data_IF_131825093622
#
_entry.id   IF_131825093622
#
_cell.length_a   1.000
_cell.length_b   1.000
_cell.length_c   1.000
_cell.angle_alpha   90.00
_cell.angle_beta   90.00
_cell.angle_gamma   90.00
#
_symmetry.space_group_name_H-M   'P 1'
#
loop_
_entity.id
_entity.type
_entity.pdbx_description
1 polymer ?
#
# COMPACT_ATOMS: atom_id res chain seq x y z
N UNK A 1 -18.25 -19.04 -14.31
CA UNK A 1 -17.44 -18.27 -14.95
C UNK A 1 -16.70 -16.85 -14.44
N UNK A 2 -15.43 -17.59 -14.44
CA UNK A 2 -14.30 -16.45 -13.49
C UNK A 2 -14.02 -15.41 -14.27
N UNK A 3 -14.49 -14.01 -14.02
CA UNK A 3 -14.03 -12.76 -14.39
C UNK A 3 -12.48 -12.03 -13.83
N UNK A 4 -11.30 -12.59 -14.79
CA UNK A 4 -10.26 -11.84 -14.84
C UNK A 4 -10.52 -10.22 -15.30
N UNK A 5 -10.80 -9.61 -14.34
CA UNK A 5 -10.37 -7.66 -14.51
C UNK A 5 -9.05 -7.70 -14.14
N UNK A 6 -8.47 -7.06 -14.69
CA UNK A 6 -7.08 -6.22 -14.68
C UNK A 6 -6.90 -4.87 -13.98
N UNK A 7 -7.59 -4.85 -13.25
CA UNK A 7 -7.79 -3.39 -12.80
C UNK A 7 -6.65 -2.43 -12.04
N UNK A 8 -5.96 -1.54 -12.81
CA UNK A 8 -5.12 -0.71 -11.90
C UNK A 8 -6.01 -0.29 -10.68
N UNK A 9 -5.42 -0.93 -9.51
CA UNK A 9 -6.01 -0.35 -8.22
C UNK A 9 -4.91 0.28 -7.76
N UNK A 10 -4.93 2.19 -7.42
CA UNK A 10 -3.43 2.42 -6.48
C UNK A 10 -3.35 1.61 -5.15
N UNK A 11 -1.98 1.56 -5.31
CA UNK A 11 -1.65 0.32 -4.19
C UNK A 11 0.08 0.58 -3.58
N UNK A 12 -0.69 1.14 -2.26
CA UNK A 12 0.99 1.67 -1.71
C UNK A 12 2.16 0.52 -1.57
N UNK A 13 2.48 1.09 -2.53
CA UNK A 13 4.31 0.76 -2.54
C UNK A 13 4.99 2.37 -1.16
N UNK A 14 5.54 1.20 -0.12
CA UNK A 14 6.10 2.33 0.94
C UNK A 14 7.84 2.49 0.45
N UNK A 15 7.71 3.57 -0.36
CA UNK A 15 9.35 3.77 -0.76
C UNK A 15 9.13 5.11 0.23
N UNK A 16 10.10 4.78 1.74
CA UNK A 16 10.23 5.68 2.75
C UNK A 16 12.44 5.03 3.34
N UNK A 17 12.39 6.14 3.09
CA UNK A 17 14.22 6.03 3.18
C UNK A 17 13.92 7.86 4.20
N UNK A 18 14.93 7.96 5.23
CA UNK A 18 15.03 9.62 5.28
C UNK A 18 15.52 10.33 4.63
N UNK A 19 14.40 11.04 4.14
CA UNK A 19 15.40 12.11 3.16
C UNK A 19 16.03 13.10 4.15
N UNK A 20 17.63 13.08 3.43
CA UNK A 20 18.54 13.88 4.82
C UNK A 20 18.36 15.21 5.15
N UNK A 21 16.70 15.88 5.16
CA UNK A 21 16.62 16.77 5.77
C UNK A 21 15.47 16.46 6.81
N UNK A 22 15.23 15.49 7.86
CA UNK A 22 14.60 15.31 8.97
C UNK A 22 12.50 15.35 8.13
N UNK A 23 12.58 14.82 7.16
CA UNK A 23 11.06 14.09 6.68
C UNK A 23 11.30 12.93 7.01
N UNK A 24 10.02 12.24 6.98
CA UNK A 24 9.01 10.59 6.56
C UNK A 24 8.59 11.02 5.40
N UNK A 25 9.01 11.17 4.55
CA UNK A 25 7.97 11.03 3.13
C UNK A 25 7.51 9.74 2.64
N UNK A 26 5.94 9.68 2.55
CA UNK A 26 5.36 8.64 1.90
C UNK A 26 4.93 8.73 0.75
N UNK A 27 5.64 7.96 -0.17
CA UNK A 27 5.56 8.32 -2.04
C UNK A 27 4.79 7.34 -2.27
N UNK A 28 3.23 7.31 -2.87
CA UNK A 28 2.14 6.32 -3.03
C UNK A 28 2.31 6.64 -5.01
N UNK A 29 2.49 5.21 -5.03
CA UNK A 29 2.74 4.94 -6.73
C UNK A 29 1.55 4.07 -6.55
N UNK A 30 1.00 4.05 -8.05
CA UNK A 30 0.28 3.61 -8.68
C UNK A 30 0.89 2.52 -9.54
N UNK A 31 0.21 1.04 -9.21
CA UNK A 31 0.78 -0.24 -9.55
C UNK A 31 -0.22 -1.03 -9.73
N UNK A 32 -0.03 -2.05 -10.89
CA UNK A 32 -1.10 -2.58 -11.76
C UNK A 32 -1.37 -4.42 -10.68
N UNK A 33 -2.57 -4.42 -10.11
CA UNK A 33 -2.46 -5.68 -9.59
C UNK A 33 -4.00 -6.35 -10.44
N UNK A 34 -3.91 -7.95 -10.31
CA UNK A 34 -4.81 -8.10 -10.55
C UNK A 34 -5.66 -8.86 -9.80
N UNK A 35 -7.16 -8.73 -10.50
CA UNK A 35 -8.80 -8.84 -9.55
C UNK A 35 -9.38 -10.53 -10.22
N UNK A 36 -9.16 -11.46 -9.15
CA UNK A 36 -9.89 -12.87 -9.80
C UNK A 36 -11.11 -12.75 -8.47
N UNK A 37 -12.11 -12.71 -9.60
CA UNK A 37 -13.68 -13.11 -9.20
C UNK A 37 -14.04 -11.82 -8.53
N UNK A 38 -13.80 -10.30 -8.47
CA UNK A 38 -13.72 -9.58 -7.61
C UNK A 38 -13.24 -9.09 -6.82
N UNK A 39 -11.88 -10.24 -6.20
CA UNK A 39 -10.75 -9.72 -5.28
C UNK A 39 -9.84 -10.01 -5.66
N UNK A 40 -8.79 -9.16 -5.05
CA UNK A 40 -7.33 -8.61 -5.49
C UNK A 40 -6.40 -10.19 -5.25
N UNK A 41 -5.24 -9.93 -5.49
CA UNK A 41 -4.47 -11.58 -5.98
C UNK A 41 -3.78 -11.77 -4.05
N UNK A 42 -3.62 -10.01 -4.08
CA UNK A 42 -3.13 -10.20 -2.63
C UNK A 42 -4.57 -10.64 -1.50
N UNK A 43 -5.39 -10.21 -2.18
CA UNK A 43 -6.62 -10.46 -0.98
C UNK A 43 -6.73 -12.10 -0.40
N UNK A 44 -6.64 -12.25 -1.93
CA UNK A 44 -6.86 -13.92 -2.43
C UNK A 44 -5.76 -14.63 -1.79
N UNK A 45 -4.51 -14.46 -1.32
CA UNK A 45 -3.43 -14.83 -0.52
C UNK A 45 -3.40 -15.01 0.79
N UNK A 46 -4.03 -14.17 0.96
CA UNK A 46 -4.55 -14.40 2.70
C UNK A 46 -3.09 -14.32 4.01
N UNK A 47 -2.00 -14.17 3.30
CA UNK A 47 -1.12 -13.72 4.04
C UNK A 47 -1.45 -12.15 4.53
N UNK A 48 -0.96 -12.26 5.36
CA UNK A 48 -0.32 -10.30 6.06
C UNK A 48 0.47 -10.17 4.74
N UNK A 49 0.37 -10.48 3.67
CA UNK A 49 0.97 -9.44 2.90
C UNK A 49 1.29 -8.05 2.27
N UNK A 50 2.49 -7.79 3.37
CA UNK A 50 3.02 -6.78 3.40
C UNK A 50 2.21 -5.87 2.39
N UNK A 51 1.47 -4.37 2.43
CA UNK A 51 1.19 -3.71 1.75
C UNK A 51 2.21 -3.61 1.21
N UNK A 52 3.50 -3.60 0.97
CA UNK A 52 4.54 -3.42 0.10
C UNK A 52 4.92 -4.46 -0.88
N UNK A 53 4.20 -5.28 -1.16
CA UNK A 53 4.59 -6.35 -2.28
C UNK A 53 4.12 -5.63 -3.59
N UNK A 54 4.85 -6.28 -4.63
CA UNK A 54 5.00 -5.61 -5.95
C UNK A 54 4.64 -6.72 -7.30
N UNK A 55 4.28 -6.12 -8.35
CA UNK A 55 3.90 -7.14 -8.99
C UNK A 55 5.12 -7.05 -10.83
N UNK A 56 4.68 -7.86 -11.29
CA UNK A 56 5.61 -8.45 -12.16
C UNK A 56 5.84 -7.58 -13.46
N UNK A 57 4.34 -6.44 -13.19
CA UNK A 57 4.92 -5.06 -13.68
C UNK A 57 5.75 -3.89 -13.51
N UNK A 58 6.08 -3.72 -12.21
CA UNK A 58 6.93 -3.36 -11.22
C UNK A 58 8.39 -3.97 -11.18
N UNK A 59 8.79 -4.99 -11.81
CA UNK A 59 9.90 -5.54 -11.13
C UNK A 59 10.43 -5.42 -13.07
N UNK A 60 10.06 -5.02 -14.00
CA UNK A 60 10.36 -5.36 -15.20
C UNK A 60 9.26 -3.87 -16.23
N UNK A 61 9.92 -4.15 -17.42
CA UNK A 61 9.42 -2.99 -17.99
C UNK A 61 7.88 -4.06 -18.41
N UNK A 62 6.99 -3.11 -18.52
CA UNK A 62 5.67 -3.27 -18.96
C UNK A 62 5.23 -4.17 -20.28
N UNK A 63 5.89 -3.94 -21.29
CA UNK A 63 6.29 -4.52 -22.64
C UNK A 63 6.44 -6.47 -22.21
N UNK A 64 7.90 -6.42 -21.60
CA UNK A 64 8.77 -7.79 -20.99
C UNK A 64 7.90 -8.30 -19.76
N UNK A 65 6.81 -7.78 -19.19
CA UNK A 65 5.63 -7.77 -17.85
C UNK A 65 4.87 -9.19 -19.00
N UNK A 66 3.74 -8.48 -20.05
CA UNK A 66 3.28 -8.91 -20.97
C UNK A 66 3.53 -9.69 -21.50
N UNK A 67 4.77 -9.71 -22.15
CA UNK A 67 5.47 -10.87 -23.00
C UNK A 67 5.65 -12.43 -21.72
N UNK A 68 6.29 -12.61 -20.51
CA UNK A 68 5.87 -13.14 -19.45
C UNK A 68 5.00 -13.79 -19.51
N UNK A 69 3.92 -12.90 -19.37
CA UNK A 69 2.62 -13.57 -18.95
C UNK A 69 1.93 -13.96 -19.96
N UNK A 70 2.27 -14.28 -21.31
CA UNK A 70 1.55 -14.92 -22.25
C UNK A 70 2.30 -15.97 -22.43
N UNK A 71 3.60 -15.98 -21.79
CA UNK A 71 4.44 -17.05 -22.16
C UNK A 71 5.22 -16.98 -22.82
N UNK A 72 5.32 -15.75 -24.20
CA UNK A 72 6.11 -15.34 -24.82
C UNK A 72 8.05 -15.12 -24.62
N UNK A 73 7.99 -14.76 -23.11
CA UNK A 73 9.22 -14.48 -22.56
C UNK A 73 9.29 -15.10 -21.33
N UNK A 74 10.57 -15.39 -20.86
CA UNK A 74 10.67 -15.86 -19.64
C UNK A 74 11.77 -14.50 -18.75
N UNK A 75 11.89 -14.28 -17.54
CA UNK A 75 11.89 -13.87 -16.54
C UNK A 75 13.92 -14.31 -15.97
N UNK A 76 14.69 -13.78 -16.16
CA UNK A 76 15.95 -14.04 -15.83
C UNK A 76 16.53 -15.13 -14.73
N UNK A 77 17.64 -16.21 -14.26
CA UNK A 77 17.38 -17.17 -13.74
C UNK A 77 17.10 -16.96 -11.95
N UNK A 78 16.80 -15.96 -11.77
CA UNK A 78 16.31 -15.66 -10.49
C UNK A 78 14.37 -15.99 -10.17
N UNK A 79 14.15 -16.53 -11.65
CA UNK A 79 13.14 -17.32 -11.41
C UNK A 79 12.72 -18.51 -11.21
N UNK A 80 11.59 -19.37 -11.00
CA UNK A 80 11.39 -20.47 -10.75
C UNK A 80 11.33 -21.44 -12.05
N UNK A 81 12.09 -22.25 -12.60
CA UNK A 81 12.41 -22.80 -13.93
C UNK A 81 11.61 -23.70 -14.59
N UNK A 82 9.77 -23.18 -13.71
CA UNK A 82 8.88 -24.68 -13.84
C UNK A 82 7.62 -24.16 -14.96
N UNK A 83 7.56 -22.83 -15.46
CA UNK A 83 7.07 -22.18 -16.08
C UNK A 83 5.56 -21.71 -15.16
N UNK A 84 6.23 -21.28 -14.14
CA UNK A 84 5.37 -20.65 -12.69
C UNK A 84 5.82 -19.19 -13.36
N UNK A 85 4.40 -18.36 -12.87
CA UNK A 85 4.69 -16.68 -13.19
C UNK A 85 4.49 -16.13 -11.61
N UNK A 86 5.75 -15.19 -11.53
CA UNK A 86 5.04 -13.97 -10.33
C UNK A 86 4.11 -13.16 -10.59
N UNK A 87 3.31 -13.30 -9.65
CA UNK A 87 2.09 -12.65 -9.42
C UNK A 87 2.34 -11.30 -8.69
N UNK A 88 3.01 -11.78 -7.10
CA UNK A 88 3.29 -10.71 -5.87
C UNK A 88 4.66 -11.30 -6.05
N UNK A 89 5.17 -10.34 -5.67
CA UNK A 89 6.77 -10.66 -5.22
C UNK A 89 7.36 -9.47 -3.95
N UNK A 90 8.09 -9.79 -3.37
CA UNK A 90 8.88 -9.21 -1.75
C UNK A 90 9.12 -7.78 -2.31
N UNK A 91 8.72 -6.70 -1.62
CA UNK A 91 8.84 -5.25 -2.05
C UNK A 91 10.27 -4.97 -2.42
N UNK A 92 11.09 -5.50 -2.03
CA UNK A 92 12.81 -5.52 -2.52
C UNK A 92 12.67 -5.93 -3.77
N UNK A 93 12.08 -6.46 -4.59
CA UNK A 93 12.19 -6.53 -5.94
C UNK A 93 13.22 -7.57 -6.15
N UNK A 94 13.72 -8.48 -5.01
CA UNK A 94 13.99 -10.11 -5.15
C UNK A 94 12.95 -10.86 -5.06
N UNK A 95 13.04 -11.67 -6.10
CA UNK A 95 11.73 -12.82 -5.80
C UNK A 95 12.13 -13.99 -4.90
N UNK A 96 13.68 -14.25 -5.20
CA UNK A 96 14.17 -15.37 -3.92
C UNK A 96 13.87 -14.93 -2.28
N UNK A 97 13.48 -13.45 -2.11
CA UNK A 97 13.20 -12.99 -0.50
C UNK A 97 11.53 -13.46 -0.41
N UNK A 98 10.76 -13.69 -1.68
CA UNK A 98 9.23 -14.20 -1.40
C UNK A 98 8.46 -13.84 -2.60
N UNK A 99 8.02 -14.92 -3.34
CA UNK A 99 6.88 -14.43 -4.31
C UNK A 99 5.64 -15.64 -4.90
N UNK A 100 4.30 -14.85 -4.47
CA UNK A 100 3.28 -15.89 -4.98
C UNK A 100 3.23 -16.25 -6.65
N UNK A 101 3.57 -17.27 -6.55
CA UNK A 101 3.56 -17.35 -8.20
C UNK A 101 2.28 -18.80 -8.14
N UNK A 102 2.18 -18.60 -9.91
CA UNK A 102 1.08 -19.84 -10.28
C UNK A 102 1.44 -20.37 -11.54
N UNK A 103 0.95 -21.72 -11.85
CA UNK A 103 1.28 -22.02 -13.36
C UNK A 103 0.57 -21.82 -13.91
N UNK A 104 1.18 -21.09 -15.54
CA UNK A 104 0.21 -20.91 -16.54
C UNK A 104 0.04 -21.63 -17.16
N UNK A 105 -0.85 -22.26 -17.77
CA UNK A 105 -0.55 -23.00 -19.09
C UNK A 105 -1.77 -22.39 -20.20
N UNK A 106 -1.09 -22.62 -21.03
CA UNK A 106 -2.15 -21.61 -22.37
C UNK A 106 -2.15 -22.70 -23.68
N UNK A 107 -3.45 -22.70 -23.99
CA UNK A 107 -4.38 -23.63 -24.99
C UNK A 107 -4.70 -22.96 -25.79
N UNK A 108 -5.23 -23.05 -27.29
CA UNK A 108 -5.31 -22.22 -28.48
C UNK A 108 -6.63 -21.24 -27.97
N UNK A 109 -7.35 -21.76 -27.07
CA UNK A 109 -8.98 -21.09 -26.80
C UNK A 109 -8.80 -20.46 -25.14
N UNK A 110 -7.73 -21.17 -24.44
CA UNK A 110 -8.05 -20.87 -22.81
C UNK A 110 -6.64 -20.49 -21.99
N UNK A 111 -6.74 -19.96 -21.31
CA UNK A 111 -5.56 -19.69 -20.71
C UNK A 111 -5.86 -20.11 -19.50
N UNK A 112 -5.18 -21.26 -18.39
CA UNK A 112 -5.27 -21.89 -16.78
C UNK A 112 -4.03 -21.00 -16.20
N UNK A 113 -4.70 -20.76 -14.81
CA UNK A 113 -3.97 -20.18 -13.57
C UNK A 113 -4.44 -21.85 -12.46
N UNK A 114 -2.97 -22.01 -11.72
CA UNK A 114 -2.93 -23.35 -11.27
C UNK A 114 -2.05 -23.22 -10.30
N UNK A 115 -2.26 -24.69 -9.82
CA UNK A 115 -0.56 -24.96 -8.56
C UNK A 115 -0.29 -23.43 -7.93
N UNK A 116 -1.27 -23.07 -7.60
CA UNK A 116 -0.39 -21.69 -7.04
C UNK A 116 0.52 -21.76 -5.50
N UNK A 117 1.74 -20.99 -5.51
CA UNK A 117 2.62 -22.06 -4.36
C UNK A 117 3.47 -19.96 -4.03
N UNK A 118 3.64 -19.90 -2.39
CA UNK A 118 4.34 -19.23 -2.21
C UNK A 118 6.05 -19.96 -2.48
N UNK A 119 6.95 -19.28 -2.74
CA UNK A 119 8.20 -19.32 -2.85
C UNK A 119 9.08 -18.42 -2.61
N UNK A 120 10.25 -19.29 -1.59
CA UNK A 120 11.35 -18.45 -1.16
C UNK A 120 12.41 -19.08 -1.48
N UNK A 121 13.40 -18.68 -1.54
CA UNK A 121 14.86 -18.93 -1.21
C UNK A 121 15.23 -20.09 0.07
N UNK A 122 15.87 -20.76 0.11
CA UNK A 122 15.84 -21.63 1.66
C UNK A 122 15.01 -22.42 2.37
N UNK A 123 13.65 -22.52 1.66
CA UNK A 123 12.62 -22.87 2.04
C UNK A 123 12.30 -23.52 1.16
N UNK A 124 11.02 -25.08 1.44
CA UNK A 124 10.44 -26.07 0.79
C UNK A 124 9.29 -24.91 -0.17
N UNK A 125 9.03 -25.26 -1.01
CA UNK A 125 7.25 -25.03 -1.74
C UNK A 125 6.43 -24.95 -1.23
N UNK A 126 5.97 -24.05 -1.22
CA UNK A 126 4.39 -24.08 -0.40
C UNK A 126 3.50 -23.94 -1.03
N UNK A 127 2.72 -24.97 -1.70
CA UNK A 127 1.01 -24.82 -2.04
C UNK A 127 0.15 -23.87 -1.29
N UNK A 128 -0.11 -22.92 -2.35
CA UNK A 128 -1.27 -22.65 -1.83
C UNK A 128 -3.01 -23.23 -2.26
N UNK A 129 -3.02 -24.00 -1.63
CA UNK A 129 -4.41 -24.92 -2.05
C UNK A 129 -5.52 -24.67 -1.84
N UNK A 130 -6.11 -23.42 -1.14
CA UNK A 130 -6.67 -22.38 -0.81
C UNK A 130 -7.13 -21.39 -1.97
N UNK A 131 -5.99 -21.62 -3.20
CA UNK A 131 -6.72 -20.57 -4.18
C UNK A 131 -7.36 -21.33 -5.52
N UNK A 132 -8.39 -21.30 -5.88
CA UNK A 132 -8.93 -22.51 -6.92
C UNK A 132 -8.24 -22.30 -8.44
N UNK A 133 -8.49 -23.40 -9.19
CA UNK A 133 -7.75 -23.34 -10.75
C UNK A 133 -8.34 -22.10 -11.21
N UNK A 134 -8.22 -21.23 -11.89
CA UNK A 134 -8.83 -19.90 -12.70
C UNK A 134 -8.72 -20.94 -14.48
N UNK A 135 -9.14 -20.20 -14.84
CA UNK A 135 -9.71 -20.35 -16.48
C UNK A 135 -10.61 -19.08 -17.16
N UNK A 136 -9.94 -18.59 -18.40
CA UNK A 136 -9.79 -17.40 -19.21
C UNK A 136 -9.73 -17.73 -20.24
N UNK A 137 -10.96 -17.13 -21.18
CA UNK A 137 -10.97 -17.14 -22.46
C UNK A 137 -9.48 -16.75 -23.00
N UNK A 138 -8.70 -17.09 -24.39
CA UNK A 138 -7.61 -16.37 -24.70
C UNK A 138 -7.51 -15.35 -24.46
N UNK A 139 -8.80 -14.59 -25.78
CA UNK A 139 -8.46 -13.31 -26.14
C UNK A 139 -9.01 -12.19 -24.77
N UNK A 140 -10.08 -12.71 -24.04
CA UNK A 140 -10.13 -11.88 -22.70
C UNK A 140 -8.83 -11.99 -22.00
N UNK A 141 -8.13 -12.68 -22.10
CA UNK A 141 -6.77 -12.32 -21.15
C UNK A 141 -5.94 -12.11 -21.92
N UNK A 142 -6.01 -11.77 -23.00
CA UNK A 142 -4.44 -10.85 -23.72
C UNK A 142 -5.30 -9.75 -23.93
N UNK A 143 -6.53 -9.08 -23.92
CA UNK A 143 -6.51 -8.10 -23.99
C UNK A 143 -6.59 -7.61 -22.38
N UNK A 144 -6.83 -7.82 -21.53
CA UNK A 144 -6.58 -7.83 -20.09
C UNK A 144 -4.94 -7.36 -19.76
N UNK A 145 -4.17 -8.34 -20.77
CA UNK A 145 -2.95 -8.17 -19.99
C UNK A 145 -2.30 -6.71 -20.79
N UNK A 146 -3.07 -6.27 -22.25
CA UNK A 146 -2.61 -5.60 -22.59
C UNK A 146 -3.42 -4.17 -22.61
N UNK A 147 -4.22 -4.18 -21.99
CA UNK A 147 -4.35 -3.23 -20.93
C UNK A 147 -3.55 -2.54 -19.63
N UNK A 148 -2.82 -4.19 -19.23
CA UNK A 148 -2.51 -3.63 -17.58
C UNK A 148 -1.26 -3.44 -18.15
N UNK A 149 -0.37 -3.55 -19.13
CA UNK A 149 1.10 -3.21 -19.99
C UNK A 149 0.66 -1.45 -19.91
N UNK A 150 -0.58 -1.11 -20.68
CA UNK A 150 -0.57 0.15 -21.09
C UNK A 150 -0.77 1.04 -19.87
N UNK A 151 -1.75 0.67 -19.02
CA UNK A 151 -1.54 1.20 -17.32
C UNK A 151 0.07 1.15 -16.99
N UNK A 152 0.16 -0.21 -16.87
CA UNK A 152 1.72 -0.01 -16.15
C UNK A 152 2.73 1.15 -16.69
N UNK A 153 2.61 1.25 -18.18
CA UNK A 153 3.69 2.33 -19.21
C UNK A 153 3.18 3.83 -18.71
N UNK A 154 1.55 3.60 -18.51
CA UNK A 154 1.22 5.45 -18.55
C UNK A 154 1.51 5.66 -16.37
N UNK A 155 1.94 4.54 -16.06
CA UNK A 155 1.97 5.04 -14.28
C UNK A 155 3.43 4.81 -14.05
N UNK A 156 4.03 3.96 -14.84
CA UNK A 156 5.51 3.70 -14.50
C UNK A 156 6.35 5.83 -13.98
N UNK A 157 7.13 5.69 -12.91
CA UNK A 157 8.02 6.76 -12.38
C UNK A 157 7.23 7.92 -11.94
N UNK A 158 5.46 7.53 -12.01
CA UNK A 158 4.54 8.74 -11.63
C UNK A 158 4.10 8.22 -10.39
N UNK A 159 4.95 8.98 -9.49
CA UNK A 159 3.83 8.90 -8.02
C UNK A 159 2.14 9.60 -8.02
N UNK A 160 1.32 8.73 -7.65
CA UNK A 160 -0.22 9.58 -7.75
C UNK A 160 0.01 10.17 -6.42
N UNK A 161 0.60 9.94 -5.63
CA UNK A 161 0.12 11.13 -4.50
C UNK A 161 1.51 11.28 -3.70
N UNK A 162 2.11 11.76 -3.42
CA UNK A 162 3.82 12.20 -2.53
C UNK A 162 3.12 12.97 -1.08
N UNK A 163 2.88 12.59 -0.19
CA UNK A 163 2.64 12.96 1.34
C UNK A 163 3.45 12.87 2.47
N UNK A 164 4.42 13.99 3.13
CA UNK A 164 5.52 13.55 3.61
C UNK A 164 4.91 14.19 5.44
N UNK A 165 5.43 13.59 6.10
CA UNK A 165 5.23 14.53 7.45
C UNK A 165 6.81 14.29 8.26
N UNK A 166 6.90 15.35 8.75
CA UNK A 166 7.89 15.48 9.23
C UNK A 166 8.87 14.50 10.05
N UNK A 167 9.85 14.04 10.26
CA UNK A 167 10.80 13.28 10.85
C UNK A 167 11.10 14.31 12.09
N UNK A 168 10.64 13.82 13.60
CA UNK A 168 11.18 14.16 14.59
C UNK A 168 12.02 13.43 15.10
N UNK A 169 13.28 13.34 14.02
CA UNK A 169 14.24 12.15 14.50
C UNK A 169 14.83 11.90 15.93
N UNK A 170 14.12 10.91 15.89
CA UNK A 170 14.13 10.05 17.81
C UNK A 170 15.01 10.20 18.44
N UNK A 171 16.25 10.50 18.10
CA UNK A 171 17.53 11.00 18.65
C UNK A 171 16.97 12.11 19.87
N UNK A 172 18.42 12.53 20.32
CA UNK A 172 18.19 12.73 21.77
C UNK A 172 17.73 14.47 22.00
N UNK A 173 17.71 14.96 21.34
CA UNK A 173 16.98 16.12 20.95
C UNK A 173 15.99 16.16 21.04
N UNK A 174 15.04 15.35 20.09
CA UNK A 174 13.24 14.91 20.26
C UNK A 174 13.26 14.45 21.54
N UNK A 175 13.74 13.14 22.14
CA UNK A 175 13.81 12.95 23.23
C UNK A 175 13.43 14.26 24.69
N UNK A 176 14.87 15.21 24.40
CA UNK A 176 14.39 15.92 25.35
C UNK A 176 13.70 17.35 25.08
N UNK A 177 12.88 17.03 23.81
CA UNK A 177 11.50 18.43 23.38
C UNK A 177 10.21 17.30 23.84
N UNK A 178 10.06 16.17 23.45
CA UNK A 178 9.32 15.46 24.11
C UNK A 178 9.02 15.36 25.46
N UNK A 179 10.23 15.52 26.12
CA UNK A 179 10.19 15.39 27.50
C UNK A 179 9.78 17.20 28.41
N UNK A 180 10.20 18.15 27.27
CA UNK A 180 9.67 19.48 27.77
C UNK A 180 7.94 19.54 27.25
N UNK A 181 7.74 18.64 26.47
CA UNK A 181 6.25 19.11 25.55
C UNK A 181 5.30 17.51 26.22
N UNK A 182 4.29 17.75 26.15
CA UNK A 182 3.22 16.49 26.88
C UNK A 182 3.13 15.40 25.30
N UNK A 183 2.89 14.22 26.03
CA UNK A 183 2.63 13.31 25.23
C UNK A 183 1.57 13.91 24.16
N UNK A 184 0.86 14.12 24.25
CA UNK A 184 -0.52 14.66 23.74
C UNK A 184 0.15 15.94 22.63
N UNK A 185 0.76 16.53 22.72
CA UNK A 185 1.64 17.79 22.01
C UNK A 185 2.49 16.52 20.64
N UNK A 186 3.20 15.75 21.30
CA UNK A 186 4.20 14.82 20.79
C UNK A 186 3.25 14.46 19.44
N UNK A 187 2.15 13.79 19.33
CA UNK A 187 0.92 12.94 18.87
C UNK A 187 0.62 13.94 17.72
N UNK A 188 0.16 15.22 18.10
CA UNK A 188 -0.47 16.49 17.31
C UNK A 188 0.79 17.10 16.35
N UNK A 189 2.04 16.70 16.57
CA UNK A 189 2.78 16.74 15.67
C UNK A 189 3.16 15.75 14.47
N UNK A 190 2.58 14.69 14.53
CA UNK A 190 2.68 14.10 13.61
C UNK A 190 1.57 13.56 12.60
N UNK A 191 0.56 14.74 13.02
CA UNK A 191 -0.77 14.60 12.18
C UNK A 191 -0.61 15.94 11.25
N UNK A 192 0.94 16.90 11.16
CA UNK A 192 1.30 17.91 10.32
C UNK A 192 1.94 17.18 9.45
N UNK A 193 1.00 17.23 8.09
CA UNK A 193 1.25 16.84 6.65
C UNK A 193 1.25 18.11 5.51
N UNK A 194 2.10 17.63 5.24
CA UNK A 194 2.65 18.27 3.67
C UNK A 194 2.25 17.36 2.49
N UNK A 195 1.37 18.16 1.65
CA UNK A 195 1.51 17.39 0.25
C UNK A 195 2.14 18.07 -0.65
N UNK A 196 2.77 17.06 -1.63
CA UNK A 196 4.21 17.59 -2.39
C UNK A 196 3.54 17.19 -4.00
N UNK A 197 2.96 16.43 -3.95
CA UNK A 197 2.03 16.05 -5.54
C UNK A 197 0.69 15.56 -5.02
N UNK A 198 -0.52 16.17 -5.09
CA UNK A 198 -1.90 15.96 -5.14
C UNK A 198 -2.57 14.54 -6.52
N UNK A 199 -3.30 14.15 -6.08
CA UNK A 199 -3.24 12.95 -7.16
C UNK A 199 -4.19 13.78 -8.76
N UNK A 200 -3.32 13.43 -10.10
CA UNK A 200 -4.13 14.20 -10.76
C UNK A 200 -5.27 13.85 -11.63
N UNK A 201 -5.30 12.41 -11.23
CA UNK A 201 -6.94 12.59 -11.27
C UNK A 201 -7.60 11.80 -10.40
N UNK A 202 -9.42 12.27 -10.84
CA UNK A 202 -10.30 12.59 -10.20
C UNK A 202 -11.01 11.68 -9.01
N UNK A 203 -9.87 10.34 -8.46
CA UNK A 203 -9.95 9.97 -7.38
C UNK A 203 -9.46 10.94 -5.66
N UNK A 204 -9.32 12.43 -6.33
CA UNK A 204 -8.46 13.18 -5.11
C UNK A 204 -10.04 13.22 -4.28
N UNK A 205 -10.95 12.77 -4.42
CA UNK A 205 -11.79 13.25 -2.84
C UNK A 205 -11.96 12.64 -2.06
N UNK A 206 -11.59 11.56 -2.05
CA UNK A 206 -11.25 10.60 -0.93
C UNK A 206 -10.25 11.16 -0.17
N UNK A 207 -8.86 11.49 -0.57
CA UNK A 207 -7.88 12.07 -0.50
C UNK A 207 -7.47 13.68 0.19
N UNK A 208 -8.80 14.05 0.02
CA UNK A 208 -8.83 15.69 0.56
C UNK A 208 -10.11 15.52 1.53
N UNK A 209 -10.70 14.62 1.70
CA UNK A 209 -11.99 14.39 2.91
C UNK A 209 -10.75 13.61 4.18
N UNK A 210 -10.02 12.79 4.09
CA UNK A 210 -8.75 12.08 4.33
C UNK A 210 -8.18 13.22 5.19
N UNK A 211 -7.45 14.01 4.51
CA UNK A 211 -6.49 15.31 4.81
C UNK A 211 -7.53 16.13 5.78
N UNK A 212 -8.46 16.36 5.21
CA UNK A 212 -9.19 17.49 5.48
C UNK A 212 -9.62 17.16 7.47
N UNK A 213 -9.87 16.03 7.11
CA UNK A 213 -10.16 15.43 9.20
C UNK A 213 -9.09 15.34 9.48
N UNK A 214 -8.04 15.12 9.14
CA UNK A 214 -6.39 14.98 9.58
C UNK A 214 -6.05 16.76 9.91
N UNK A 215 -6.44 17.44 9.18
CA UNK A 215 -6.25 18.97 9.76
C UNK A 215 -7.23 19.49 10.80
N UNK A 216 -8.55 19.07 10.92
CA UNK A 216 -9.64 19.55 11.70
C UNK A 216 -9.27 18.81 13.41
N UNK A 217 -8.35 17.36 13.27
CA UNK A 217 -7.90 17.14 14.62
C UNK A 217 -6.88 17.67 15.04
N UNK A 218 -6.12 18.06 14.37
CA UNK A 218 -5.11 18.98 14.79
C UNK A 218 -5.50 20.59 15.07
N UNK A 219 -6.39 21.13 14.74
CA UNK A 219 -6.96 21.93 15.03
C UNK A 219 -7.66 22.28 16.06
N UNK A 220 -8.72 21.11 16.30
CA UNK A 220 -9.00 20.82 17.57
C UNK A 220 -8.09 20.78 18.68
N UNK A 221 -7.03 20.40 18.96
CA UNK A 221 -5.85 20.19 19.86
C UNK A 221 -4.73 21.11 19.35
N UNK A 222 -5.23 21.94 18.29
CA UNK A 222 -3.81 22.79 18.58
C UNK A 222 -3.29 23.23 19.96
N UNK A 223 -3.85 23.78 20.98
CA UNK A 223 -3.68 24.51 21.93
C UNK A 223 -2.63 23.35 23.18
N UNK A 224 -2.94 22.04 22.68
CA UNK A 224 -1.66 21.28 22.87
C UNK A 224 -0.05 21.17 22.65
N UNK A 225 -0.01 21.93 21.41
CA UNK A 225 1.35 22.04 20.97
C UNK A 225 2.13 23.43 21.95
N UNK A 226 1.13 24.08 22.29
CA UNK A 226 2.10 25.33 23.27
C UNK A 226 1.85 25.28 24.44
N UNK A 227 0.38 24.51 25.17
CA UNK A 227 0.45 24.43 26.57
C UNK A 227 0.87 22.73 26.99
N UNK A 228 1.74 22.82 27.41
CA UNK A 228 2.15 21.36 28.44
C UNK A 228 0.82 20.84 28.98
N UNK A 229 0.11 21.52 30.03
CA UNK A 229 -1.02 21.45 30.98
C UNK A 229 -2.04 21.03 30.04
N UNK A 230 -2.43 21.51 28.64
CA UNK A 230 -3.84 21.36 28.16
C UNK A 230 -4.16 20.36 28.30
N UNK A 231 -5.07 19.88 29.06
CA UNK A 231 -6.23 18.54 28.54
C UNK A 231 -7.20 18.96 27.67
N UNK A 232 -7.67 18.44 26.69
CA UNK A 232 -9.06 18.56 26.00
C UNK A 232 -10.19 18.41 26.87
N UNK A 233 -11.49 19.06 26.19
CA UNK A 233 -12.82 19.21 27.40
C UNK A 233 -13.19 17.53 26.81
N UNK A 234 -14.14 16.95 27.24
CA UNK A 234 -14.59 15.61 27.06
C UNK A 234 -15.19 15.92 25.18
N UNK A 235 -15.91 16.83 24.95
CA UNK A 235 -16.43 17.42 23.33
C UNK A 235 -15.59 17.19 22.63
N UNK A 236 -13.89 18.13 23.06
CA UNK A 236 -13.31 17.77 22.19
C UNK A 236 -12.59 16.44 21.78
N UNK A 237 -12.77 15.83 23.14
CA UNK A 237 -11.96 14.08 23.10
C UNK A 237 -13.25 13.22 22.29
N UNK A 238 -14.77 13.47 22.02
CA UNK A 238 -15.29 13.02 21.36
C UNK A 238 -15.17 13.02 20.03
N UNK A 239 -14.83 14.49 19.35
CA UNK A 239 -15.12 14.62 18.33
C UNK A 239 -13.64 14.61 17.63
N UNK A 240 -12.30 13.99 18.34
CA UNK A 240 -11.21 13.65 18.12
C UNK A 240 -11.23 12.16 17.58
N UNK A 241 -12.03 11.88 18.65
CA UNK A 241 -11.76 10.37 18.75
C UNK A 241 -12.90 9.65 17.39
N UNK A 242 -13.89 9.88 17.52
CA UNK A 242 -15.30 10.12 15.77
C UNK A 242 -14.19 10.63 14.96
N UNK A 243 -13.49 11.49 15.16
CA UNK A 243 -12.93 11.64 13.55
C UNK A 243 -11.31 10.81 13.17
N UNK A 244 -10.67 10.30 14.08
CA UNK A 244 -9.49 9.24 14.52
C UNK A 244 -10.18 8.04 13.60
N UNK A 245 -11.30 7.62 14.48
CA UNK A 245 -11.94 6.02 14.21
C UNK A 245 -12.16 6.45 12.79
N UNK A 246 -12.78 7.65 12.09
CA UNK A 246 -13.54 7.33 10.84
C UNK A 246 -12.19 7.54 9.84
N UNK A 247 -11.01 8.07 10.28
CA UNK A 247 -9.81 7.94 9.22
C UNK A 247 -9.25 6.75 9.92
N UNK A 248 -9.05 6.15 10.32
CA UNK A 248 -8.52 4.48 10.58
C UNK A 248 -9.68 3.43 9.54
N UNK A 249 -11.01 3.89 9.52
CA UNK A 249 -11.70 2.87 8.86
C UNK A 249 -11.60 3.22 7.26
N UNK A 250 -11.08 4.40 7.31
CA UNK A 250 -11.24 5.19 5.69
C UNK A 250 -10.41 3.92 4.42
N UNK A 251 -11.13 3.68 3.07
CA UNK A 251 -10.42 3.00 2.46
C UNK A 251 -9.45 4.14 2.08
N UNK A 252 -9.30 4.97 2.42
CA UNK A 252 -7.96 5.75 1.81
C UNK A 252 -6.66 6.05 3.22
N UNK A 253 -7.19 5.21 4.34
CA UNK A 253 -6.13 5.43 5.36
C UNK A 253 -4.40 5.59 4.70
N UNK A 254 -4.58 4.24 3.97
CA UNK A 254 -3.23 4.02 3.39
C UNK A 254 -2.49 5.13 2.70
N UNK A 255 -2.70 6.06 2.40
CA UNK A 255 -2.27 7.36 2.04
C UNK A 255 -1.38 7.73 2.88
N UNK A 256 -1.43 7.43 4.28
CA UNK A 256 -1.16 8.55 5.24
C UNK A 256 0.48 7.69 6.17
N UNK A 257 1.48 8.64 6.35
CA UNK A 257 2.69 7.50 6.95
C UNK A 257 2.20 7.25 8.07
N UNK A 258 2.73 6.30 8.15
CA UNK A 258 2.78 5.14 9.63
C UNK A 258 2.75 5.85 11.18
N UNK A 259 4.12 6.61 10.83
CA UNK A 259 3.71 7.77 12.26
C UNK A 259 2.21 8.29 12.45
N UNK A 260 1.54 8.95 11.04
CA UNK A 260 0.70 9.63 11.59
C UNK A 260 -0.55 8.34 11.77
N UNK A 261 -0.65 7.24 11.52
CA UNK A 261 -1.69 6.38 11.77
C UNK A 261 -1.37 6.00 12.92
N UNK A 262 -0.05 5.63 13.59
CA UNK A 262 -0.04 5.41 15.28
C UNK A 262 -0.62 6.86 16.25
N UNK A 263 -0.01 7.64 15.95
CA UNK A 263 -0.75 8.83 16.36
C UNK A 263 -2.21 8.82 16.57
N UNK A 264 -3.02 8.87 15.39
CA UNK A 264 -4.43 8.42 15.28
C UNK A 264 -5.03 7.40 16.08
N UNK A 265 -4.30 6.43 16.09
CA UNK A 265 -4.80 5.29 16.66
C UNK A 265 -4.55 5.67 18.38
N UNK A 266 -3.06 5.90 18.89
CA UNK A 266 -2.79 6.90 19.72
C UNK A 266 -4.04 7.44 20.65
N UNK A 267 -4.16 8.29 19.71
CA UNK A 267 -5.51 9.44 20.19
C UNK A 267 -6.86 8.81 20.44
N UNK A 268 -7.43 8.11 19.24
CA UNK A 268 -8.29 7.40 19.84
C UNK A 268 -8.52 6.13 20.77
N UNK A 269 -7.19 5.15 21.56
CA UNK A 269 -7.27 4.70 22.25
C UNK A 269 -7.37 5.45 23.75
N UNK A 270 -6.67 6.66 23.66
CA UNK A 270 -6.05 7.40 24.98
C UNK A 270 -7.03 9.02 25.29
N UNK A 271 -7.73 9.25 24.39
CA UNK A 271 -8.60 10.04 24.45
C UNK A 271 -10.53 9.57 24.74
N UNK A 272 -10.58 8.21 25.04
CA UNK A 272 -11.56 7.43 24.80
C UNK A 272 -11.65 6.95 26.61
N UNK A 273 -10.45 7.13 27.22
CA UNK A 273 -10.33 6.85 28.97
C UNK A 273 -10.85 8.20 29.43
N UNK A 274 -10.97 9.30 29.08
CA UNK A 274 -11.39 10.43 29.71
C UNK A 274 -13.10 10.75 30.16
N UNK A 275 -13.43 9.49 31.13
CA UNK A 275 -14.53 9.11 31.78
C UNK A 275 -14.45 9.56 33.06
#
# INVERSE_FOLDING_TARGET
MTSLEIRSQPWTGVFGGPDADEWTTRRIESRVEFIVDGRTVTELSGIDVDPEHITVFDLVEAGLAADVLMGRAQLTESFPPEGRLPLLVCPCGEPREGALTVRVSLTKDTVTWDRWAWEEDGFPKEPFPTLPACHFPLDEYSAAIDEAAQVATAMRGKASSIIRVADHPGGMRHRIVRRARSELAAQVDWLDLEILKPDAGGASAGLHELLAAVKSIRNELAAATTDRRYSPTLEQSERVVGAASRILTSPENFRLPQPTLNALDWLRGNLSVTK
#
